data_IF_485409363585
#
_entry.id   IF_485409363585
#
_cell.length_a   1.000
_cell.length_b   1.000
_cell.length_c   1.000
_cell.angle_alpha   90.00
_cell.angle_beta   90.00
_cell.angle_gamma   90.00
#
_symmetry.space_group_name_H-M   'P 1'
#
loop_
_entity.id
_entity.type
_entity.pdbx_description
1 polymer ?
#
# COMPACT_ATOMS: atom_id res chain seq x y z
N UNK A 1 -11.10 -5.64 3.99
CA UNK A 1 -9.86 -5.92 5.18
C UNK A 1 -9.63 -7.42 5.14
N UNK A 2 -8.29 -7.77 5.18
CA UNK A 2 -8.07 -8.73 4.79
C UNK A 2 -8.55 -9.83 5.97
N UNK A 3 -8.65 -11.32 6.42
CA UNK A 3 -9.51 -12.37 7.51
C UNK A 3 -8.08 -11.66 8.14
N UNK A 4 -7.00 -12.53 8.25
CA UNK A 4 -5.93 -12.39 9.19
C UNK A 4 -5.86 -11.14 9.78
N UNK A 5 -6.04 -9.60 8.90
CA UNK A 5 -5.62 -8.64 9.85
C UNK A 5 -6.76 -8.26 10.82
N UNK A 6 -8.08 -8.52 9.98
CA UNK A 6 -8.94 -8.41 10.99
C UNK A 6 -9.16 -9.15 12.05
N UNK A 7 -8.69 -10.26 11.74
CA UNK A 7 -8.62 -11.16 13.20
C UNK A 7 -7.64 -10.80 14.61
N UNK A 8 -6.24 -10.47 13.65
CA UNK A 8 -5.17 -10.51 14.49
C UNK A 8 -4.99 -8.87 14.82
N UNK A 9 -5.70 -7.76 14.58
CA UNK A 9 -6.22 -6.76 15.33
C UNK A 9 -6.45 -6.72 16.76
N UNK A 10 -6.89 -7.56 17.16
CA UNK A 10 -7.15 -8.13 18.35
C UNK A 10 -6.03 -8.28 19.06
N UNK A 11 -5.24 -7.39 20.08
CA UNK A 11 -4.36 -8.32 20.92
C UNK A 11 -4.28 -9.56 21.82
N UNK A 12 -5.87 -9.39 22.00
CA UNK A 12 -6.00 -10.73 22.89
C UNK A 12 -5.59 -11.79 22.05
N UNK A 13 -5.92 -12.16 20.92
CA UNK A 13 -6.03 -13.40 19.70
C UNK A 13 -5.08 -13.56 19.12
N UNK A 14 -4.28 -12.36 19.19
CA UNK A 14 -2.78 -12.45 19.22
C UNK A 14 -1.94 -13.15 20.37
N UNK A 15 -1.88 -12.96 21.47
CA UNK A 15 -1.64 -13.28 22.09
C UNK A 15 -1.67 -14.64 22.77
N UNK A 16 -2.90 -14.95 22.44
CA UNK A 16 -3.57 -16.09 22.33
C UNK A 16 -3.03 -17.14 21.47
N UNK A 17 -2.85 -16.98 20.20
CA UNK A 17 -2.27 -17.67 19.31
C UNK A 17 -1.16 -17.89 19.77
N UNK A 18 -0.21 -16.86 20.11
CA UNK A 18 1.01 -17.13 20.76
C UNK A 18 1.73 -18.30 21.88
N UNK A 19 0.62 -18.42 22.71
CA UNK A 19 0.69 -18.70 24.14
C UNK A 19 -0.20 -20.38 23.44
N UNK A 20 -1.12 -20.64 22.93
CA UNK A 20 -1.39 -21.72 22.04
C UNK A 20 -0.19 -22.58 21.61
N UNK A 21 0.99 -22.06 20.58
CA UNK A 21 1.80 -22.33 20.03
C UNK A 21 2.76 -22.58 21.37
N UNK A 22 2.96 -21.79 22.08
CA UNK A 22 3.98 -22.27 23.28
C UNK A 22 3.69 -23.56 24.10
N UNK A 23 2.42 -23.71 24.28
CA UNK A 23 1.87 -24.94 24.70
C UNK A 23 1.64 -26.22 24.30
N UNK A 24 2.05 -26.15 22.72
CA UNK A 24 1.94 -26.91 21.81
C UNK A 24 0.46 -27.43 21.66
N UNK A 25 -0.16 -26.58 21.69
CA UNK A 25 -1.76 -26.94 21.45
C UNK A 25 -2.26 -26.48 19.74
N UNK A 26 -3.51 -27.62 19.08
CA UNK A 26 -3.49 -27.54 17.91
C UNK A 26 -3.88 -25.68 17.57
N UNK A 27 -2.77 -25.08 16.39
CA UNK A 27 -3.50 -24.23 15.61
C UNK A 27 -4.13 -24.30 14.21
N UNK A 28 -5.23 -23.55 14.63
CA UNK A 28 -5.88 -23.48 13.17
C UNK A 28 -4.83 -23.06 11.63
N UNK A 29 -5.25 -23.05 10.58
CA UNK A 29 -4.65 -22.53 9.64
C UNK A 29 -4.16 -21.16 9.74
N UNK A 30 -5.10 -20.06 10.01
CA UNK A 30 -4.94 -18.99 9.86
C UNK A 30 -3.32 -18.37 11.37
N UNK A 31 -4.01 -19.20 12.28
CA UNK A 31 -3.28 -19.14 14.01
C UNK A 31 -1.57 -19.62 13.44
N UNK A 32 -1.76 -20.81 12.28
CA UNK A 32 0.19 -21.07 12.08
C UNK A 32 0.56 -19.70 11.33
N UNK A 33 0.26 -19.94 10.36
CA UNK A 33 0.80 -18.58 9.41
C UNK A 33 1.29 -17.33 10.70
N UNK A 34 0.36 -16.90 11.37
CA UNK A 34 0.60 -15.71 12.20
C UNK A 34 1.90 -16.56 13.31
N UNK A 35 1.54 -17.61 13.80
CA UNK A 35 2.66 -18.14 15.06
C UNK A 35 4.59 -17.95 13.77
N UNK A 36 3.94 -18.79 12.72
CA UNK A 36 5.29 -19.05 12.24
C UNK A 36 5.97 -17.23 11.85
N UNK A 37 5.10 -16.66 11.64
CA UNK A 37 5.91 -14.84 11.50
C UNK A 37 6.08 -14.21 12.69
N UNK A 38 5.69 -14.87 13.72
CA UNK A 38 6.05 -14.24 14.42
C UNK A 38 7.46 -14.85 15.25
N UNK A 39 7.71 -16.16 14.71
CA UNK A 39 8.69 -16.85 14.84
C UNK A 39 9.93 -16.35 14.42
N UNK A 40 9.57 -15.55 12.89
CA UNK A 40 11.11 -14.85 12.03
C UNK A 40 11.26 -13.86 12.89
N UNK A 41 10.17 -13.06 13.43
CA UNK A 41 10.12 -11.92 14.16
C UNK A 41 10.01 -12.04 15.65
N UNK A 42 11.11 -12.36 15.99
CA UNK A 42 11.54 -12.46 17.49
C UNK A 42 11.29 -10.86 18.29
N UNK A 43 11.50 -9.98 17.78
CA UNK A 43 11.15 -8.68 18.41
C UNK A 43 9.69 -8.40 18.93
N UNK A 44 9.46 -8.44 17.74
CA UNK A 44 7.62 -8.05 17.91
C UNK A 44 7.08 -9.38 18.54
N UNK A 45 7.71 -10.58 18.62
CA UNK A 45 6.61 -11.45 19.39
C UNK A 45 7.14 -11.07 20.80
N UNK A 46 8.38 -10.73 21.34
CA UNK A 46 8.71 -10.72 22.36
C UNK A 46 8.06 -9.60 23.38
N UNK A 47 7.65 -8.52 21.89
CA UNK A 47 6.79 -6.81 22.27
C UNK A 47 5.28 -7.23 23.13
N UNK A 48 4.99 -8.37 22.05
CA UNK A 48 3.50 -9.30 22.82
C UNK A 48 3.45 -9.80 23.55
N UNK A 49 4.37 -10.60 24.16
CA UNK A 49 4.22 -11.62 25.30
C UNK A 49 4.49 -10.93 25.94
N UNK A 50 5.28 -9.66 26.41
CA UNK A 50 5.73 -8.76 27.48
C UNK A 50 5.00 -7.87 28.19
N UNK A 51 4.03 -7.78 27.87
CA UNK A 51 2.81 -7.05 28.09
C UNK A 51 1.82 -7.92 28.58
N UNK A 52 1.91 -8.51 29.18
CA UNK A 52 1.23 -9.94 30.06
C UNK A 52 0.49 -9.14 31.24
N UNK A 53 -0.60 -8.92 31.07
CA UNK A 53 -1.83 -8.57 32.53
C UNK A 53 -2.29 -7.25 32.23
N UNK A 54 -1.82 -6.55 31.00
CA UNK A 54 -2.38 -4.93 30.87
C UNK A 54 -3.67 -5.15 30.53
N UNK A 55 -4.67 -4.03 30.73
CA UNK A 55 -6.04 -4.00 30.19
C UNK A 55 -5.83 -3.43 28.70
N UNK A 56 -4.57 -2.53 28.45
CA UNK A 56 -4.74 -1.79 27.31
C UNK A 56 -3.09 -1.88 27.27
N UNK A 57 -2.92 -1.85 25.32
CA UNK A 57 -1.82 -1.90 25.25
C UNK A 57 -0.77 -0.90 24.88
N UNK A 58 0.60 -0.98 25.36
CA UNK A 58 1.50 -0.01 24.88
C UNK A 58 1.40 -0.01 22.91
N UNK A 59 1.63 1.45 22.75
CA UNK A 59 1.74 1.64 21.41
C UNK A 59 2.72 0.47 20.42
N UNK A 60 3.49 0.39 21.37
CA UNK A 60 4.81 -0.49 21.07
C UNK A 60 4.12 -1.69 20.10
N UNK A 61 3.26 -2.59 21.09
CA UNK A 61 2.42 -3.73 21.32
C UNK A 61 1.47 -3.83 19.93
N UNK A 62 0.85 -2.64 19.83
CA UNK A 62 0.04 -2.04 18.99
C UNK A 62 0.73 -1.95 17.56
N UNK A 63 1.71 -1.72 17.38
CA UNK A 63 2.24 -1.65 16.13
C UNK A 63 3.18 -3.09 15.75
N UNK A 64 3.02 -3.65 17.22
CA UNK A 64 4.20 -5.13 16.66
C UNK A 64 2.93 -5.72 15.82
N UNK A 65 1.63 -5.66 16.85
CA UNK A 65 0.39 -6.74 16.42
C UNK A 65 0.36 -6.27 14.77
N UNK A 66 -0.10 -5.12 14.72
CA UNK A 66 -0.31 -4.73 13.42
C UNK A 66 0.80 -4.98 12.38
N UNK A 67 2.12 -5.24 12.55
CA UNK A 67 3.37 -5.54 12.04
C UNK A 67 2.90 -7.22 11.34
N UNK A 68 2.92 -7.98 12.74
CA UNK A 68 3.12 -9.45 12.73
C UNK A 68 1.50 -9.71 11.63
N UNK A 69 0.45 -8.87 11.77
CA UNK A 69 -1.15 -9.66 10.76
C UNK A 69 -0.45 -9.11 10.02
N UNK A 70 0.17 -8.45 9.45
CA UNK A 70 0.15 -7.71 7.69
C UNK A 70 1.25 -8.37 7.33
N UNK A 71 2.09 -9.01 7.84
CA UNK A 71 3.35 -10.05 7.31
C UNK A 71 2.67 -11.34 7.59
N UNK A 72 2.24 -11.69 7.91
CA UNK A 72 0.96 -12.97 8.13
C UNK A 72 0.36 -12.91 6.94
N UNK A 73 -0.39 -12.21 6.94
CA UNK A 73 -1.40 -11.62 5.48
C UNK A 73 -0.83 -12.07 4.12
N UNK A 74 0.59 -11.70 3.96
CA UNK A 74 1.59 -11.51 3.35
C UNK A 74 2.17 -12.74 2.92
N UNK A 75 1.76 -13.92 3.82
CA UNK A 75 2.28 -15.18 3.42
C UNK A 75 1.04 -16.12 3.07
N UNK A 76 -0.68 -15.73 3.84
CA UNK A 76 -1.69 -15.92 3.40
C UNK A 76 -2.13 -16.05 1.88
N UNK A 77 -1.86 -14.88 1.03
CA UNK A 77 -2.13 -14.11 0.11
C UNK A 77 -1.12 -15.04 -0.97
N UNK A 78 0.36 -15.54 -0.69
CA UNK A 78 0.99 -16.38 -1.29
C UNK A 78 0.73 -17.95 -1.35
N UNK A 79 -0.67 -18.05 -0.70
CA UNK A 79 -1.01 -19.43 -0.31
C UNK A 79 -2.47 -19.99 -1.00
N UNK A 80 -3.14 -18.51 -1.20
CA UNK A 80 -4.33 -17.88 -1.67
C UNK A 80 -4.39 -18.48 -3.43
N UNK A 81 -5.26 -19.26 -3.80
CA UNK A 81 -5.47 -19.92 -5.16
C UNK A 81 -5.95 -18.80 -6.11
N UNK A 82 -6.00 -17.80 -5.91
CA UNK A 82 -6.72 -16.37 -6.71
C UNK A 82 -5.38 -15.03 -6.58
N UNK A 83 -4.53 -15.20 -5.53
CA UNK A 83 -3.81 -14.61 -5.36
C UNK A 83 -1.94 -14.94 -5.78
N UNK A 84 -2.17 -16.04 -5.11
CA UNK A 84 -0.70 -16.86 -5.45
C UNK A 84 0.53 -16.25 -6.55
N UNK A 85 -0.61 -16.26 -7.94
CA UNK A 85 0.48 -16.32 -9.34
C UNK A 85 0.74 -15.00 -9.41
N UNK A 86 0.10 -14.17 -8.75
CA UNK A 86 0.64 -12.45 -8.86
C UNK A 86 1.26 -12.10 -7.55
N UNK A 87 1.13 -12.64 -6.25
CA UNK A 87 2.23 -12.45 -5.63
C UNK A 87 3.78 -13.29 -5.50
N UNK A 88 3.49 -14.44 -6.37
CA UNK A 88 4.67 -14.42 -7.24
C UNK A 88 5.22 -13.84 -8.42
N UNK A 89 4.97 -13.36 -8.91
CA UNK A 89 5.30 -12.37 -10.04
C UNK A 89 5.43 -11.14 -9.50
N UNK A 90 5.05 -10.67 -8.42
CA UNK A 90 5.64 -9.28 -7.65
C UNK A 90 6.82 -9.43 -7.32
N UNK A 91 6.56 -11.10 -6.46
CA UNK A 91 8.40 -11.32 -5.40
C UNK A 91 9.26 -11.56 -6.81
N UNK A 92 9.00 -12.21 -7.76
CA UNK A 92 9.89 -12.29 -8.68
C UNK A 92 10.59 -10.93 -9.33
N UNK A 93 9.66 -10.13 -9.61
CA UNK A 93 9.97 -8.71 -10.11
C UNK A 93 10.63 -7.86 -9.04
N UNK A 94 10.50 -7.74 -7.89
CA UNK A 94 11.30 -6.92 -6.84
C UNK A 94 12.58 -7.51 -6.78
N UNK A 95 12.90 -9.15 -6.33
CA UNK A 95 14.44 -9.54 -6.59
C UNK A 95 15.06 -9.33 -7.46
N UNK A 96 14.47 -9.20 -8.94
CA UNK A 96 15.24 -8.88 -9.99
C UNK A 96 15.88 -7.76 -9.98
N UNK A 97 15.22 -6.62 -9.18
CA UNK A 97 15.73 -5.17 -9.12
C UNK A 97 16.56 -5.04 -7.94
N UNK A 98 16.77 -6.21 -7.26
CA UNK A 98 17.73 -6.32 -6.43
C UNK A 98 17.08 -6.64 -4.48
N UNK A 99 15.81 -6.48 -4.72
CA UNK A 99 15.31 -6.47 -3.28
C UNK A 99 15.70 -7.56 -2.63
N UNK A 100 15.83 -7.83 -1.15
CA UNK A 100 15.69 -9.10 -0.44
C UNK A 100 14.55 -9.58 0.34
N UNK A 101 14.60 -11.19 0.63
CA UNK A 101 13.34 -11.41 1.51
C UNK A 101 12.75 -10.50 2.13
N UNK A 102 13.09 -9.86 3.00
CA UNK A 102 12.89 -8.55 3.93
C UNK A 102 12.05 -7.69 3.36
N UNK A 103 12.50 -6.95 2.43
CA UNK A 103 12.24 -5.80 1.27
C UNK A 103 10.86 -6.08 0.45
N UNK A 104 11.07 -7.35 0.34
CA UNK A 104 9.89 -7.78 -0.71
C UNK A 104 9.02 -8.18 0.40
N UNK A 105 8.75 -8.51 1.53
CA UNK A 105 7.92 -9.18 2.32
C UNK A 105 7.36 -7.36 2.50
N UNK A 106 8.33 -6.47 2.95
CA UNK A 106 7.72 -5.31 3.86
C UNK A 106 6.74 -4.68 2.68
N UNK A 107 7.43 -4.26 1.20
CA UNK A 107 6.49 -3.78 0.05
C UNK A 107 5.32 -4.91 0.04
N UNK A 108 5.20 -6.11 0.31
CA UNK A 108 4.02 -7.11 0.12
C UNK A 108 2.33 -6.52 1.24
N UNK A 109 3.53 -6.55 2.32
CA UNK A 109 2.68 -6.21 3.46
C UNK A 109 1.97 -4.47 3.40
N UNK A 110 2.55 -3.94 2.63
CA UNK A 110 1.84 -2.41 2.82
C UNK A 110 1.21 -2.51 1.94
N UNK A 111 1.05 -3.05 1.00
CA UNK A 111 -0.06 -3.43 -0.16
C UNK A 111 -1.44 -3.71 0.53
N UNK A 112 -1.11 -4.63 1.35
CA UNK A 112 -2.46 -5.31 2.30
C UNK A 112 -2.86 -4.08 3.28
N UNK A 113 -1.75 -3.60 3.79
CA UNK A 113 -2.13 -2.41 4.87
C UNK A 113 -3.23 -1.46 4.32
N UNK A 114 -2.75 -0.94 3.40
CA UNK A 114 -3.48 0.08 2.25
C UNK A 114 -4.76 -0.15 1.63
N UNK A 115 -4.58 -1.86 1.63
CA UNK A 115 -6.27 -2.52 1.89
C UNK A 115 -7.50 -2.34 2.88
N UNK A 116 -6.33 -2.45 4.06
CA UNK A 116 -7.61 -2.74 4.95
C UNK A 116 -7.58 -1.41 6.04
N UNK A 117 -6.65 -0.16 5.42
CA UNK A 117 -6.53 1.36 6.23
C UNK A 117 -6.65 2.26 5.16
N UNK A 118 -5.72 2.01 3.92
CA UNK A 118 -5.66 3.29 3.40
C UNK A 118 -6.65 4.05 2.84
N UNK A 119 -7.81 3.92 2.31
CA UNK A 119 -9.12 4.63 2.54
C UNK A 119 -9.89 5.10 3.59
N UNK A 120 -10.88 6.16 2.90
CA UNK A 120 -11.89 6.62 4.61
C UNK A 120 -13.02 5.88 4.89
N UNK A 121 -13.03 4.97 3.71
CA UNK A 121 -14.24 4.07 3.36
C UNK A 121 -14.10 2.71 4.60
N UNK A 122 -14.83 2.37 5.51
CA UNK A 122 -14.43 0.95 6.38
C UNK A 122 -14.94 -0.23 5.30
N UNK A 123 -13.46 -0.91 5.17
CA UNK A 123 -13.35 -1.98 4.80
C UNK A 123 -13.68 -3.36 4.82
N UNK A 124 -15.18 -3.32 5.46
CA UNK A 124 -15.68 -4.51 5.60
C UNK A 124 -15.50 -5.82 5.62
N UNK A 125 -15.24 -6.12 3.63
CA UNK A 125 -14.72 -7.23 2.99
C UNK A 125 -13.50 -7.48 2.58
N UNK A 126 -12.47 -8.56 2.80
CA UNK A 126 -11.28 -8.07 1.96
C UNK A 126 -12.10 -7.90 0.36
N UNK A 127 -11.30 -7.11 -0.46
CA UNK A 127 -11.05 -6.96 -1.50
C UNK A 127 -9.63 -7.33 -2.43
N UNK A 128 -10.11 -8.98 -2.35
CA UNK A 128 -9.35 -9.65 -3.10
C UNK A 128 -8.91 -9.29 -4.56
N UNK A 129 -9.69 -8.48 -5.42
CA UNK A 129 -9.48 -8.15 -6.54
C UNK A 129 -8.38 -6.76 -6.79
N UNK A 130 -9.38 -5.85 -6.00
CA UNK A 130 -7.87 -5.04 -5.59
C UNK A 130 -6.74 -5.15 -5.26
N UNK A 131 -6.57 -5.89 -4.50
CA UNK A 131 -4.90 -6.92 -3.97
C UNK A 131 -4.05 -7.15 -5.17
N UNK A 132 -5.41 -8.28 -5.98
CA UNK A 132 -4.52 -8.78 -7.17
C UNK A 132 -3.74 -7.68 -8.40
N UNK A 133 -4.76 -6.98 -8.62
CA UNK A 133 -4.52 -5.25 -9.34
C UNK A 133 -3.37 -5.04 -8.58
N UNK A 134 -3.30 -4.34 -7.43
CA UNK A 134 -2.25 -3.65 -7.17
C UNK A 134 -0.92 -4.70 -7.20
N UNK A 135 -1.06 -6.05 -6.84
CA UNK A 135 0.14 -7.22 -6.96
C UNK A 135 0.58 -7.07 -8.56
N UNK A 136 -0.27 -7.02 -9.29
CA UNK A 136 -0.11 -6.70 -11.26
C UNK A 136 0.56 -5.57 -11.19
N UNK A 137 0.91 -4.56 -11.01
CA UNK A 137 1.30 -3.17 -11.06
C UNK A 137 2.69 -3.36 -10.53
N UNK A 138 3.12 -4.33 -10.07
CA UNK A 138 4.61 -4.23 -9.00
C UNK A 138 5.52 -4.55 -10.25
N UNK A 139 5.19 -5.15 -11.19
CA UNK A 139 6.27 -6.10 -12.04
C UNK A 139 6.61 -4.28 -12.74
N UNK A 140 5.59 -3.38 -13.39
CA UNK A 140 6.07 -2.38 -14.68
C UNK A 140 6.45 -1.22 -12.97
N UNK A 141 6.43 -1.09 -12.14
CA UNK A 141 6.96 -0.41 -11.29
C UNK A 141 8.28 -0.80 -10.87
N UNK A 142 8.86 -2.36 -10.32
CA UNK A 142 10.28 -2.20 -10.06
C UNK A 142 10.94 -2.13 -11.04
N UNK A 143 10.38 -2.16 -12.66
CA UNK A 143 11.29 -1.57 -13.93
C UNK A 143 11.09 -0.29 -14.18
N UNK A 144 10.67 0.25 -13.54
CA UNK A 144 10.66 1.83 -13.83
C UNK A 144 11.62 2.77 -13.55
N UNK A 145 12.48 2.63 -14.26
CA UNK A 145 13.75 4.13 -14.29
C UNK A 145 13.64 5.32 -14.09
N UNK A 146 14.32 6.08 -14.08
CA UNK A 146 14.29 7.44 -13.58
C UNK A 146 13.86 8.32 -15.14
N UNK A 147 14.64 7.58 -16.39
CA UNK A 147 14.43 8.19 -17.49
C UNK A 147 12.90 7.75 -17.78
N UNK A 148 12.60 6.82 -17.64
CA UNK A 148 10.98 6.49 -17.30
C UNK A 148 10.33 7.71 -17.46
N UNK A 149 10.70 8.04 -15.53
CA UNK A 149 9.84 8.97 -15.03
C UNK A 149 9.57 10.34 -15.26
N UNK A 150 10.91 10.48 -16.14
CA UNK A 150 11.11 11.89 -16.18
C UNK A 150 10.39 12.02 -18.12
N UNK A 151 10.44 10.70 -18.70
CA UNK A 151 9.99 10.82 -19.64
C UNK A 151 8.44 11.13 -19.72
N UNK A 152 7.82 10.32 -18.63
CA UNK A 152 6.42 10.12 -18.43
C UNK A 152 6.10 11.86 -18.37
N UNK A 153 6.84 12.72 -17.29
CA UNK A 153 6.05 14.16 -16.91
C UNK A 153 6.37 14.85 -18.36
N UNK A 154 7.54 14.97 -18.59
CA UNK A 154 7.91 15.62 -19.84
C UNK A 154 6.33 15.01 -21.28
N UNK A 155 6.15 14.36 -21.14
CA UNK A 155 5.13 13.88 -21.66
C UNK A 155 3.89 14.50 -21.68
N UNK A 156 3.41 14.45 -20.15
CA UNK A 156 2.54 14.90 -20.24
C UNK A 156 2.51 16.64 -19.99
N UNK A 157 3.63 17.31 -19.93
CA UNK A 157 3.61 18.51 -19.96
C UNK A 157 3.34 19.00 -21.23
N UNK A 158 4.26 18.38 -22.10
CA UNK A 158 4.22 18.43 -23.61
C UNK A 158 2.66 18.16 -24.25
N UNK A 159 1.60 17.68 -23.17
CA UNK A 159 0.20 17.32 -23.68
C UNK A 159 -0.74 18.79 -23.16
N UNK A 160 -0.03 19.63 -22.75
CA UNK A 160 -0.99 20.81 -22.27
C UNK A 160 -1.34 21.76 -23.47
N UNK A 161 -2.41 22.78 -23.48
CA UNK A 161 -2.83 23.36 -24.21
C UNK A 161 -1.99 24.73 -24.44
N UNK A 162 -1.92 24.97 -23.43
CA UNK A 162 -1.18 26.49 -23.23
C UNK A 162 -0.13 26.29 -21.94
N UNK A 163 0.89 27.42 -21.94
CA UNK A 163 2.02 27.81 -20.79
C UNK A 163 1.59 27.54 -19.04
N UNK A 164 0.13 28.12 -18.73
CA UNK A 164 -0.57 28.06 -17.69
C UNK A 164 -0.60 26.29 -17.24
N UNK A 165 -1.34 26.08 -18.01
CA UNK A 165 -1.93 24.24 -18.50
C UNK A 165 -0.07 23.61 -18.12
N UNK A 166 0.52 23.50 -19.01
CA UNK A 166 2.16 23.30 -18.61
C UNK A 166 2.31 23.15 -17.37
N UNK A 167 2.37 24.47 -16.76
CA UNK A 167 2.97 24.70 -15.44
C UNK A 167 2.10 23.88 -14.78
N UNK A 168 1.12 24.05 -14.18
CA UNK A 168 0.59 23.29 -13.21
C UNK A 168 0.67 21.78 -13.44
N UNK A 169 0.61 20.93 -14.63
CA UNK A 169 0.68 19.73 -14.87
C UNK A 169 2.62 19.51 -14.46
N UNK A 170 3.33 20.26 -15.15
CA UNK A 170 4.67 20.22 -14.57
C UNK A 170 4.96 19.52 -12.78
N UNK A 171 4.05 21.31 -12.19
CA UNK A 171 4.54 21.07 -10.98
C UNK A 171 3.84 19.87 -10.40
N UNK A 172 2.44 19.53 -10.72
CA UNK A 172 1.63 18.72 -9.60
C UNK A 172 2.19 16.98 -9.91
N UNK A 173 2.99 16.78 -10.99
CA UNK A 173 3.20 15.46 -11.38
C UNK A 173 5.02 15.25 -11.00
N UNK A 174 5.51 16.41 -11.04
CA UNK A 174 6.77 16.27 -10.40
C UNK A 174 6.39 15.94 -8.22
N UNK A 175 4.99 17.09 -8.44
CA UNK A 175 5.41 16.71 -6.56
C UNK A 175 4.59 15.35 -6.32
N UNK A 176 3.54 14.96 -7.28
CA UNK A 176 3.38 13.32 -6.36
C UNK A 176 4.15 12.39 -6.72
N UNK A 177 5.12 12.21 -7.84
CA UNK A 177 6.25 11.48 -7.85
C UNK A 177 7.16 11.50 -7.01
N UNK A 178 7.68 12.72 -7.11
CA UNK A 178 8.54 13.45 -6.01
C UNK A 178 8.23 12.80 -4.16
N UNK A 179 7.01 12.80 -3.95
CA UNK A 179 6.58 12.19 -3.01
C UNK A 179 6.42 10.79 -2.68
N UNK A 180 5.96 10.12 -3.66
CA UNK A 180 5.83 9.02 -4.02
C UNK A 180 7.14 7.60 -4.14
N UNK A 181 7.71 8.53 -5.11
CA UNK A 181 8.85 7.63 -5.00
C UNK A 181 10.48 8.28 -4.68
N UNK A 182 10.45 8.70 -3.89
CA UNK A 182 11.66 9.37 -3.39
C UNK A 182 12.44 8.12 -3.08
N UNK A 183 11.96 7.18 -2.57
CA UNK A 183 12.45 6.20 -1.66
C UNK A 183 12.54 4.93 -2.83
N UNK A 184 12.38 5.55 -4.46
CA UNK A 184 12.00 4.17 -4.72
C UNK A 184 10.68 3.66 -5.11
N UNK A 185 10.30 3.54 -6.94
CA UNK A 185 8.80 3.44 -7.45
C UNK A 185 8.16 2.44 -6.61
N UNK A 186 6.50 3.03 -5.95
CA UNK A 186 5.45 2.13 -4.88
C UNK A 186 4.31 2.57 -5.80
N UNK A 187 3.38 1.68 -5.40
CA UNK A 187 2.03 2.40 -5.64
C UNK A 187 1.36 3.49 -5.57
N UNK A 188 1.10 4.33 -6.20
CA UNK A 188 0.59 5.45 -5.37
C UNK A 188 -0.67 5.36 -4.71
N UNK A 189 -0.93 6.05 -3.32
CA UNK A 189 -1.74 5.39 -2.19
C UNK A 189 -2.22 6.59 -1.91
N UNK A 190 -3.40 6.51 -1.34
CA UNK A 190 -3.89 7.90 -0.38
C UNK A 190 -2.87 9.08 0.28
N UNK A 191 -2.47 8.39 0.97
CA UNK A 191 -1.40 9.17 1.96
C UNK A 191 -0.76 10.15 0.84
N UNK A 192 0.23 9.47 -0.08
CA UNK A 192 0.70 10.39 -1.21
C UNK A 192 0.03 11.72 -1.81
N UNK A 193 -1.49 10.93 -2.22
CA UNK A 193 -2.25 11.85 -2.45
C UNK A 193 -2.99 13.02 -1.60
N UNK A 194 -2.92 12.84 -0.41
CA UNK A 194 -3.19 13.68 1.03
C UNK A 194 -2.10 14.38 1.27
N UNK A 195 -0.94 14.27 1.13
CA UNK A 195 0.30 14.92 1.74
C UNK A 195 0.81 16.13 0.23
N UNK A 196 0.79 15.55 -0.64
CA UNK A 196 0.85 16.26 -2.76
C UNK A 196 -0.31 17.78 -2.06
N UNK A 197 -1.82 16.98 -1.97
CA UNK A 197 -2.89 17.98 -1.75
C UNK A 197 -2.30 19.10 -0.83
N UNK A 198 -1.59 19.05 0.63
CA UNK A 198 -1.58 20.06 1.89
C UNK A 198 -0.29 20.55 0.94
N UNK A 199 0.38 20.03 0.48
CA UNK A 199 1.83 20.73 0.03
C UNK A 199 1.41 21.79 -1.19
N UNK A 200 0.38 21.45 -2.05
CA UNK A 200 -0.01 21.91 -3.33
C UNK A 200 -0.92 22.77 -3.30
N UNK A 201 -1.91 22.28 -2.75
CA UNK A 201 -3.36 22.66 -3.41
C UNK A 201 -3.72 23.68 -2.10
N UNK A 202 -3.92 23.03 -0.87
CA UNK A 202 -4.16 23.41 0.38
C UNK A 202 -3.65 25.18 0.55
N UNK A 203 -5.32 26.32 0.75
CA UNK A 203 -4.70 27.24 0.92
C UNK A 203 -4.70 27.98 -0.40
N UNK A 204 -4.61 27.65 -1.53
CA UNK A 204 -4.43 28.07 -3.00
C UNK A 204 -5.88 28.62 -3.57
N UNK A 205 -5.81 29.73 -4.30
CA UNK A 205 -7.34 30.13 -4.48
C UNK A 205 -8.10 28.97 -5.49
N UNK A 206 -9.22 29.32 -5.61
CA UNK A 206 -10.15 28.41 -6.12
C UNK A 206 -9.85 27.82 -7.30
N UNK A 207 -9.49 28.86 -8.40
CA UNK A 207 -9.25 28.46 -9.53
C UNK A 207 -8.18 27.58 -9.95
N UNK A 208 -6.91 27.88 -8.90
CA UNK A 208 -5.88 27.25 -9.01
C UNK A 208 -5.86 25.77 -7.96
N UNK A 209 -7.02 25.87 -7.26
CA UNK A 209 -7.08 23.95 -6.52
C UNK A 209 -7.77 23.37 -7.60
N UNK A 210 -8.29 23.30 -8.27
CA UNK A 210 -9.35 23.27 -9.42
C UNK A 210 -8.45 22.86 -10.35
N UNK A 211 -7.80 24.01 -10.81
CA UNK A 211 -6.44 23.15 -12.03
C UNK A 211 -5.69 22.48 -11.20
N UNK A 212 -5.25 22.24 -10.44
CA UNK A 212 -4.17 21.35 -9.46
C UNK A 212 -5.04 19.58 -9.13
N UNK A 213 -6.37 19.80 -9.16
CA UNK A 213 -7.10 18.62 -8.67
C UNK A 213 -7.43 18.13 -10.09
N UNK A 214 -7.95 18.49 -11.27
CA UNK A 214 -7.62 18.33 -12.39
C UNK A 214 -6.32 17.68 -12.83
N UNK A 215 -5.00 18.92 -13.18
CA UNK A 215 -3.85 17.82 -13.07
C UNK A 215 -3.48 16.98 -12.33
N UNK A 216 -4.02 16.40 -11.40
CA UNK A 216 -3.34 15.26 -10.37
C UNK A 216 -4.32 14.23 -11.56
N UNK A 217 -5.12 14.23 -11.26
CA UNK A 217 -6.88 13.10 -12.08
C UNK A 217 -5.84 12.78 -13.62
N UNK A 218 -6.06 13.73 -14.32
CA UNK A 218 -5.17 13.60 -15.34
C UNK A 218 -3.74 13.07 -15.76
N UNK A 219 -2.97 13.23 -14.33
CA UNK A 219 -1.72 12.69 -14.85
C UNK A 219 -1.81 10.65 -13.89
N UNK A 220 -2.73 10.61 -13.10
CA UNK A 220 -3.03 9.11 -12.34
C UNK A 220 -3.81 8.65 -13.73
N UNK A 221 -4.65 9.19 -14.39
CA UNK A 221 -4.95 8.58 -15.88
C UNK A 221 -3.82 8.21 -16.79
N UNK A 222 -2.69 9.19 -17.12
CA UNK A 222 -1.49 8.69 -17.40
C UNK A 222 -0.72 7.34 -16.72
N UNK A 223 -0.54 7.59 -15.59
CA UNK A 223 0.21 6.52 -15.28
C UNK A 223 -0.42 4.78 -14.94
N UNK A 224 -2.01 5.19 -15.02
CA UNK A 224 -3.18 4.29 -15.77
C UNK A 224 -3.06 3.65 -16.97
N UNK A 225 -3.05 4.36 -17.92
CA UNK A 225 -2.68 3.53 -19.22
C UNK A 225 -0.84 3.22 -19.13
N UNK A 226 -0.09 3.31 -18.52
CA UNK A 226 1.35 2.86 -18.58
C UNK A 226 1.10 1.49 -17.34
N UNK A 227 -0.22 1.24 -16.74
CA UNK A 227 -0.08 0.37 -16.47
C UNK A 227 0.39 0.47 -14.88
N UNK A 228 1.32 1.49 -14.45
CA UNK A 228 1.74 1.98 -13.07
C UNK A 228 0.16 2.10 -12.02
N UNK A 229 -0.51 2.30 -12.48
CA UNK A 229 -1.97 2.31 -11.38
C UNK A 229 -2.98 1.66 -11.68
N UNK A 230 -3.41 0.57 -11.55
CA UNK A 230 -4.44 -0.25 -11.68
C UNK A 230 -6.14 0.61 -11.94
N UNK A 231 -6.83 0.05 -12.33
CA UNK A 231 -8.44 0.84 -12.84
C UNK A 231 -9.20 0.62 -11.25
N UNK A 232 -9.36 -0.25 -10.46
CA UNK A 232 -9.67 0.15 -8.98
C UNK A 232 -9.32 1.33 -8.05
N UNK A 233 -7.79 0.87 -7.90
CA UNK A 233 -6.72 2.09 -7.38
C UNK A 233 -7.09 3.24 -8.01
N UNK A 234 -7.12 3.38 -9.34
CA UNK A 234 -7.18 5.02 -10.20
C UNK A 234 -8.89 5.41 -9.39
N UNK A 235 -9.72 4.16 -9.30
CA UNK A 235 -11.19 5.05 -9.03
C UNK A 235 -10.84 5.32 -7.59
N UNK A 236 -10.54 4.62 -6.59
CA UNK A 236 -10.64 5.08 -5.13
C UNK A 236 -10.22 6.74 -5.01
N UNK A 237 -8.44 6.50 -6.02
CA UNK A 237 -8.34 7.63 -5.87
C UNK A 237 -8.41 8.72 -6.24
N UNK A 238 -9.47 8.94 -7.72
CA UNK A 238 -10.03 10.11 -7.95
C UNK A 238 -11.04 10.02 -7.06
N UNK A 239 -11.89 9.31 -6.39
CA UNK A 239 -13.56 9.44 -5.90
C UNK A 239 -12.90 10.38 -4.24
N UNK A 240 -11.58 9.86 -3.64
CA UNK A 240 -10.69 10.89 -2.84
C UNK A 240 -10.35 12.63 -2.84
N UNK A 241 -10.19 12.19 -4.46
CA UNK A 241 -10.34 13.89 -4.79
C UNK A 241 -11.35 14.79 -5.15
N UNK A 242 -12.41 13.90 -4.60
CA UNK A 242 -13.90 14.47 -5.24
C UNK A 242 -14.52 14.70 -6.70
N UNK A 243 -13.61 13.31 -7.74
CA UNK A 243 -13.74 13.50 -9.46
C UNK A 243 -15.04 12.85 -8.94
N UNK A 244 -16.15 13.81 -9.55
CA UNK A 244 -17.62 12.90 -9.46
C UNK A 244 -17.99 12.39 -10.93
N UNK A 245 -16.58 12.11 -11.75
CA UNK A 245 -16.98 11.48 -12.74
C UNK A 245 -15.97 10.00 -12.40
N UNK A 246 -15.82 8.79 -11.37
CA UNK A 246 -14.71 8.03 -10.55
C UNK A 246 -15.23 6.92 -10.40
#
# INVERSE_FOLDING_TARGET
MHPLIARYLSPEAARETLQKEKDGAPLGPEERLFALTAADHPEQRATLLGTSGRRHLSSDAEAAVVFLAAYAATRAIAEDPALSAATARARESLKAEGANDTETDAFLASILMEEAFGYEQEVELFDSTYVQETLGEVPALAALTREQVDALIIGFERSARDEAERDVRARMARALINGAWDEGPTPINPEHIEALYEAEIEGKPEAEMEAGLRAIVEFLQVLAREGLVGPQRLSRLRAQLGDEEA
#
